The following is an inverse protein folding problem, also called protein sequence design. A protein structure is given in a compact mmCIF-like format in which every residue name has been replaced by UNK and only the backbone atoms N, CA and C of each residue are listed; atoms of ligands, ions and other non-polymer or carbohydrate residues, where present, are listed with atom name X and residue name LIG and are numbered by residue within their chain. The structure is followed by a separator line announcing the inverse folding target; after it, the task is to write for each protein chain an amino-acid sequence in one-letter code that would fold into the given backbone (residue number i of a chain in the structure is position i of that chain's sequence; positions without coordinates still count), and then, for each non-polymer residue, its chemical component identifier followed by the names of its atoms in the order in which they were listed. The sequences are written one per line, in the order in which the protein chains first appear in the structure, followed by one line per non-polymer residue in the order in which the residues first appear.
data_IF_312881177343
#
_entry.id   IF_312881177343
#
_cell.length_a   1.000
_cell.length_b   1.000
_cell.length_c   1.000
_cell.angle_alpha   90.00
_cell.angle_beta   90.00
_cell.angle_gamma   90.00
#
_symmetry.space_group_name_H-M   'P 1'
#
loop_
_entity.id
_entity.type
_entity.pdbx_description
1 polymer ?
#
# COMPACT_ATOMS: atom_id res chain seq x y z
N UNK A 1 4.24 -41.13 51.40
CA UNK A 1 3.24 -40.00 50.72
C UNK A 1 3.49 -40.98 48.75
N UNK A 2 2.55 -40.94 48.69
CA UNK A 2 2.72 -41.97 46.75
C UNK A 2 3.29 -40.87 46.37
N UNK A 3 3.98 -41.43 45.31
CA UNK A 3 4.35 -40.52 44.13
C UNK A 3 3.79 -40.70 42.75
N UNK A 4 2.25 -40.02 42.28
CA UNK A 4 1.60 -40.61 41.28
C UNK A 4 2.44 -39.66 40.09
N UNK A 5 2.63 -40.69 38.92
CA UNK A 5 2.73 -40.58 38.29
C UNK A 5 1.54 -40.20 37.31
N UNK A 6 1.23 -39.58 36.50
CA UNK A 6 0.50 -38.29 36.14
C UNK A 6 0.78 -39.11 34.69
N UNK A 7 -0.46 -39.44 34.05
CA UNK A 7 -0.18 -40.35 32.26
C UNK A 7 -0.56 -39.11 31.23
N UNK A 8 0.60 -38.56 30.47
CA UNK A 8 0.41 -37.59 29.90
C UNK A 8 -0.27 -38.22 28.47
N UNK A 9 -1.36 -36.95 28.47
CA UNK A 9 -2.65 -36.81 27.64
C UNK A 9 -2.50 -35.92 26.32
N UNK A 10 -3.16 -36.28 25.54
CA UNK A 10 -3.06 -35.67 24.07
C UNK A 10 -4.16 -34.43 23.92
N UNK A 11 -3.13 -33.07 23.94
CA UNK A 11 -3.91 -32.14 23.83
C UNK A 11 -4.82 -31.91 23.38
N UNK A 12 -5.12 -32.16 22.01
CA UNK A 12 -5.96 -32.52 21.29
C UNK A 12 -7.50 -32.83 21.55
N UNK A 13 -7.53 -34.52 21.97
CA UNK A 13 -8.38 -35.31 22.39
C UNK A 13 -8.57 -35.75 23.60
N UNK A 14 -7.44 -35.73 24.33
CA UNK A 14 -7.18 -35.94 25.88
C UNK A 14 -7.15 -37.55 26.02
N UNK A 15 -6.43 -38.34 24.85
CA UNK A 15 -6.30 -39.56 24.92
C UNK A 15 -5.18 -39.64 25.36
N UNK A 16 -4.66 -41.36 26.79
CA UNK A 16 -3.52 -41.31 26.55
C UNK A 16 -2.78 -41.84 25.96
N UNK A 17 -3.67 -42.79 24.79
CA UNK A 17 -2.85 -43.53 24.09
C UNK A 17 -1.98 -42.95 22.87
N UNK A 18 -0.78 -43.36 22.91
CA UNK A 18 0.62 -42.58 22.23
C UNK A 18 1.46 -43.46 21.75
N UNK A 19 2.00 -43.60 21.07
CA UNK A 19 3.30 -43.65 20.42
C UNK A 19 4.74 -42.45 20.38
N UNK A 20 5.35 -42.54 21.20
CA UNK A 20 6.54 -42.13 21.22
C UNK A 20 7.16 -42.27 19.63
N UNK A 21 7.81 -41.21 19.22
CA UNK A 21 8.61 -40.83 17.63
C UNK A 21 9.64 -40.06 17.61
N UNK A 22 10.22 -39.72 18.62
CA UNK A 22 11.60 -39.53 19.43
C UNK A 22 11.70 -38.65 20.76
N UNK A 23 12.60 -38.63 21.54
CA UNK A 23 12.79 -38.03 22.95
C UNK A 23 11.61 -36.84 23.13
N UNK A 24 10.87 -36.93 23.99
CA UNK A 24 9.68 -35.76 24.06
C UNK A 24 9.05 -35.35 23.04
N UNK A 25 8.38 -36.39 21.81
CA UNK A 25 7.78 -36.10 20.66
C UNK A 25 6.70 -37.05 20.62
N UNK A 26 5.47 -36.86 21.02
CA UNK A 26 4.29 -38.05 20.82
C UNK A 26 3.36 -37.81 19.80
N UNK A 27 3.51 -38.85 19.09
CA UNK A 27 1.81 -38.86 18.54
C UNK A 27 0.73 -39.14 19.02
N UNK A 28 -0.56 -38.81 18.81
CA UNK A 28 -1.45 -39.65 19.88
C UNK A 28 -2.22 -41.08 18.95
N UNK A 29 -2.31 -41.84 18.76
CA UNK A 29 -2.80 -43.39 18.16
C UNK A 29 -4.46 -42.84 17.94
N UNK A 30 -5.20 -42.13 18.72
CA UNK A 30 -6.70 -41.88 18.73
C UNK A 30 -7.12 -41.15 17.45
N UNK A 31 -6.10 -39.71 17.64
CA UNK A 31 -6.61 -38.59 16.72
C UNK A 31 -5.46 -38.44 15.82
N UNK A 32 -4.11 -38.71 15.82
CA UNK A 32 -3.21 -38.74 15.13
C UNK A 32 -2.28 -37.41 15.44
N UNK A 33 -2.66 -36.61 16.05
CA UNK A 33 -1.95 -35.40 16.51
C UNK A 33 -0.64 -35.70 17.19
N UNK A 34 0.16 -35.00 16.41
CA UNK A 34 1.82 -34.93 17.21
C UNK A 34 1.62 -33.38 17.91
N UNK A 35 2.90 -34.38 18.98
CA UNK A 35 2.77 -33.01 20.08
C UNK A 35 4.20 -33.08 21.03
N UNK A 36 4.63 -32.67 21.80
CA UNK A 36 6.01 -32.36 22.18
C UNK A 36 6.09 -31.72 23.40
N UNK A 37 6.59 -32.06 24.57
CA UNK A 37 6.60 -31.86 25.92
C UNK A 37 8.07 -30.42 25.90
N UNK A 38 7.75 -29.30 25.99
CA UNK A 38 8.68 -28.54 26.36
C UNK A 38 8.76 -27.55 27.67
N UNK A 39 10.14 -28.07 28.45
CA UNK A 39 10.53 -28.41 29.88
C UNK A 39 10.17 -27.10 30.64
N UNK A 40 10.12 -26.27 29.86
CA UNK A 40 9.47 -24.47 30.53
C UNK A 40 8.51 -23.52 30.19
N UNK A 41 7.19 -24.26 31.27
CA UNK A 41 5.85 -23.39 31.20
C UNK A 41 4.77 -23.13 29.86
N UNK A 42 4.16 -24.97 30.15
CA UNK A 42 2.94 -25.06 29.85
C UNK A 42 2.61 -23.86 28.26
N UNK A 43 3.29 -24.62 27.02
CA UNK A 43 2.75 -24.17 25.93
C UNK A 43 3.17 -24.88 25.04
N UNK A 44 2.44 -26.22 24.71
CA UNK A 44 2.77 -27.48 24.09
C UNK A 44 1.82 -27.10 22.75
N UNK A 45 3.12 -27.04 21.69
CA UNK A 45 3.02 -26.47 20.36
C UNK A 45 2.39 -27.64 19.17
N UNK A 46 1.23 -27.91 19.01
CA UNK A 46 0.81 -28.90 17.79
C UNK A 46 0.32 -28.86 16.47
N UNK A 47 0.48 -29.52 15.65
CA UNK A 47 1.41 -29.09 13.97
C UNK A 47 -0.01 -29.49 13.36
N UNK A 48 -0.74 -28.87 12.85
CA UNK A 48 -1.78 -29.91 11.52
C UNK A 48 -1.31 -29.55 10.79
N UNK A 49 -1.20 -31.38 10.10
CA UNK A 49 -0.58 -31.77 8.40
C UNK A 49 -1.86 -32.21 8.32
N UNK A 50 -2.70 -31.41 7.26
CA UNK A 50 -3.37 -31.98 6.67
C UNK A 50 -3.25 -32.43 5.34
N UNK A 51 -2.68 -34.15 5.06
CA UNK A 51 -3.06 -34.79 4.23
C UNK A 51 -3.58 -36.00 4.35
N UNK A 52 -4.70 -35.87 3.79
CA UNK A 52 -4.72 -37.75 3.09
C UNK A 52 -6.72 -37.40 2.32
N UNK A 53 -6.34 -38.17 1.27
CA UNK A 53 -7.48 -38.61 0.30
C UNK A 53 -8.66 -38.40 1.27
N UNK A 54 -9.53 -37.68 0.85
CA UNK A 54 -10.95 -38.96 0.41
C UNK A 54 -11.81 -37.99 -1.00
N UNK A 55 -12.89 -38.80 -1.28
CA UNK A 55 -13.45 -38.91 -2.53
C UNK A 55 -14.34 -38.01 -3.16
N UNK A 56 -14.48 -38.06 -4.29
CA UNK A 56 -15.43 -37.14 -4.71
C UNK A 56 -16.90 -37.38 -4.17
N UNK A 57 -17.97 -36.59 -4.08
CA UNK A 57 -18.62 -36.11 -4.13
C UNK A 57 -19.25 -34.76 -4.21
N UNK A 58 -20.15 -34.53 -4.76
CA UNK A 58 -21.29 -33.47 -5.42
C UNK A 58 -21.78 -32.48 -4.49
N UNK A 59 -21.69 -31.42 -4.56
CA UNK A 59 -22.93 -30.27 -4.07
C UNK A 59 -23.54 -30.57 -2.26
N UNK A 60 -23.49 -29.52 -1.65
CA UNK A 60 -24.51 -28.96 -1.34
C UNK A 60 -23.88 -27.64 -0.37
N UNK A 61 -24.41 -26.50 -0.97
CA UNK A 61 -24.14 -25.14 -0.06
C UNK A 61 -24.56 -25.02 1.12
N UNK A 62 -24.18 -24.60 2.33
CA UNK A 62 -24.91 -24.24 3.18
C UNK A 62 -24.26 -24.10 4.62
N UNK A 63 -22.60 -24.17 4.96
CA UNK A 63 -21.88 -23.90 6.24
C UNK A 63 -21.23 -22.60 6.05
N UNK A 64 -20.87 -22.08 4.91
CA UNK A 64 -19.91 -21.20 4.87
C UNK A 64 -20.73 -19.76 5.26
N UNK A 65 -22.26 -19.90 5.31
CA UNK A 65 -22.78 -18.41 5.57
C UNK A 65 -22.51 -18.25 7.30
N UNK A 66 -22.71 -19.85 8.19
CA UNK A 66 -22.69 -19.32 9.85
C UNK A 66 -21.27 -19.19 10.06
N UNK A 67 -20.35 -19.32 9.33
CA UNK A 67 -19.49 -18.56 10.33
C UNK A 67 -18.93 -17.32 10.24
N UNK A 68 -19.48 -16.31 9.14
CA UNK A 68 -18.95 -14.58 8.77
C UNK A 68 -20.00 -14.81 9.73
N UNK A 69 -21.16 -14.91 10.33
CA UNK A 69 -22.16 -14.27 11.05
C UNK A 69 -21.63 -13.81 12.83
N UNK A 70 -20.52 -15.17 13.04
CA UNK A 70 -20.30 -15.23 14.38
C UNK A 70 -19.38 -14.41 14.80
N UNK A 71 -18.43 -13.67 14.06
CA UNK A 71 -17.11 -13.11 13.77
C UNK A 71 -17.50 -11.62 13.85
N UNK A 72 -18.73 -11.58 12.95
CA UNK A 72 -19.19 -9.60 12.76
C UNK A 72 -20.24 -9.77 14.24
N UNK A 73 -20.64 -10.71 14.88
CA UNK A 73 -21.59 -10.75 16.77
C UNK A 73 -20.37 -10.61 17.77
N UNK A 74 -19.54 -11.09 17.47
CA UNK A 74 -18.55 -10.90 18.73
C UNK A 74 -17.46 -9.31 18.57
N UNK A 75 -17.13 -9.09 17.31
CA UNK A 75 -16.34 -7.95 16.92
C UNK A 75 -17.34 -6.46 17.54
N UNK A 76 -19.10 -6.53 17.11
CA UNK A 76 -20.11 -5.73 17.87
C UNK A 76 -20.39 -5.88 19.17
N UNK A 77 -20.26 -6.86 19.56
CA UNK A 77 -20.08 -6.63 21.48
C UNK A 77 -19.48 -6.67 22.20
N UNK A 78 -17.59 -6.81 21.54
CA UNK A 78 -16.35 -6.02 22.40
C UNK A 78 -16.77 -4.54 21.81
N UNK A 79 -17.11 -4.08 21.31
CA UNK A 79 -16.91 -2.70 20.63
C UNK A 79 -18.20 -1.99 21.87
N UNK A 80 -19.26 -2.73 21.76
CA UNK A 80 -20.41 -1.84 23.24
C UNK A 80 -19.67 -1.94 24.62
N UNK A 81 -18.76 -3.57 24.68
CA UNK A 81 -18.39 -2.96 26.38
C UNK A 81 -17.50 -2.21 26.41
N UNK A 82 -16.82 -1.84 25.53
CA UNK A 82 -15.51 -0.74 25.25
C UNK A 82 -16.18 0.23 25.87
N UNK A 83 -17.16 0.95 25.14
CA UNK A 83 -17.97 1.86 25.35
C UNK A 83 -18.92 2.00 26.63
N UNK A 84 -19.09 1.23 27.13
CA UNK A 84 -20.09 1.25 28.38
C UNK A 84 -18.53 1.50 29.99
N UNK A 85 -17.58 0.86 29.82
CA UNK A 85 -16.58 1.05 30.88
C UNK A 85 -16.10 2.14 31.16
N UNK A 86 -16.26 3.45 30.15
CA UNK A 86 -16.05 4.57 30.61
C UNK A 86 -17.22 5.43 31.17
N UNK A 87 -18.07 5.18 31.13
CA UNK A 87 -19.23 5.49 31.91
C UNK A 87 -19.23 5.52 33.35
N UNK A 88 -18.40 4.42 34.14
CA UNK A 88 -18.10 4.11 35.55
C UNK A 88 -16.76 4.28 36.04
N UNK A 89 -16.00 4.89 35.63
CA UNK A 89 -14.87 5.49 36.22
C UNK A 89 -14.89 6.90 35.73
N UNK A 90 -16.36 7.70 35.41
CA UNK A 90 -15.87 9.36 35.74
C UNK A 90 -15.76 9.68 37.03
N UNK A 91 -14.60 10.46 37.66
CA UNK A 91 -14.03 11.19 38.53
C UNK A 91 -15.19 12.05 39.03
N UNK A 92 -16.04 12.29 40.61
CA UNK A 92 -16.74 13.03 40.58
C UNK A 92 -16.02 14.32 41.10
N UNK A 93 -16.14 15.42 39.99
CA UNK A 93 -15.70 16.97 40.55
C UNK A 93 -17.28 17.24 41.43
N UNK A 94 -16.63 17.75 42.58
CA UNK A 94 -17.48 18.33 43.13
C UNK A 94 -17.76 19.80 42.85
N UNK A 95 -19.21 19.95 43.25
CA UNK A 95 -20.10 21.33 43.38
C UNK A 95 -19.78 22.06 44.21
N UNK A 96 -18.73 23.20 43.66
CA UNK A 96 -18.82 23.93 44.69
C UNK A 96 -19.71 25.11 43.79
N UNK A 97 -21.01 25.56 44.16
CA UNK A 97 -21.31 26.76 44.62
C UNK A 97 -20.57 27.81 44.01
N UNK A 98 -20.87 28.42 43.36
CA UNK A 98 -19.90 30.22 43.84
C UNK A 98 -20.97 31.18 42.95
N UNK A 99 -20.87 32.17 43.49
CA UNK A 99 -22.10 33.38 43.82
C UNK A 99 -21.74 33.77 41.93
N UNK A 100 -22.78 34.37 41.39
CA UNK A 100 -23.35 35.73 40.75
C UNK A 100 -23.05 36.72 40.94
N UNK A 101 -21.32 36.90 39.65
CA UNK A 101 -21.20 38.91 39.71
C UNK A 101 -20.97 38.33 38.49
N UNK A 102 -22.09 39.79 37.97
CA UNK A 102 -22.59 40.33 36.48
C UNK A 102 -21.23 41.59 36.73
N UNK A 103 -20.52 40.69 35.80
CA UNK A 103 -19.61 41.84 35.24
C UNK A 103 -19.28 41.44 33.36
N UNK A 104 -19.75 42.54 32.53
CA UNK A 104 -19.87 43.07 31.59
C UNK A 104 -19.30 41.59 30.56
N UNK A 105 -20.41 41.49 30.08
CA UNK A 105 -19.87 40.67 28.80
C UNK A 105 -19.37 41.33 27.90
N UNK A 106 -18.22 41.27 27.46
CA UNK A 106 -17.35 41.89 26.31
C UNK A 106 -17.47 39.94 25.96
N UNK A 107 -18.50 39.92 24.37
CA UNK A 107 -18.65 38.86 24.23
C UNK A 107 -16.97 38.80 23.56
N UNK A 108 -16.61 37.56 23.69
CA UNK A 108 -15.26 36.68 23.41
C UNK A 108 -15.82 36.20 22.29
N UNK A 109 -15.05 36.77 20.65
CA UNK A 109 -15.04 36.52 19.72
C UNK A 109 -14.48 34.79 20.27
N UNK A 110 -15.49 34.09 19.46
CA UNK A 110 -15.44 32.21 19.89
C UNK A 110 -14.17 32.31 18.21
N UNK A 111 -13.56 31.67 18.79
CA UNK A 111 -12.31 30.77 17.87
C UNK A 111 -13.12 30.53 17.16
N UNK A 112 -13.24 31.15 15.59
CA UNK A 112 -13.84 30.39 14.92
C UNK A 112 -13.25 29.44 13.58
N UNK A 113 -11.97 29.07 14.35
CA UNK A 113 -10.90 28.04 13.13
C UNK A 113 -11.30 26.47 13.84
N UNK A 114 -10.38 25.99 12.93
CA UNK A 114 -10.38 24.56 13.08
C UNK A 114 -9.18 24.06 13.18
N UNK A 115 -9.35 22.62 14.04
CA UNK A 115 -7.61 21.71 13.68
C UNK A 115 -8.16 20.81 12.37
N UNK A 116 -7.06 20.63 11.50
CA UNK A 116 -7.30 19.49 10.49
C UNK A 116 -6.22 18.44 11.13
N UNK A 117 -6.59 17.32 10.33
CA UNK A 117 -5.64 16.47 10.56
C UNK A 117 -5.48 15.89 9.21
N UNK A 118 -3.88 15.79 8.57
CA UNK A 118 -3.68 15.66 7.16
C UNK A 118 -2.90 13.93 7.11
N UNK A 119 -3.09 13.48 6.40
CA UNK A 119 -3.45 11.72 5.88
C UNK A 119 -3.16 11.43 4.61
N UNK A 120 -2.72 12.34 3.62
CA UNK A 120 -2.61 11.84 2.80
C UNK A 120 -1.77 12.99 2.20
N UNK A 121 -1.07 13.25 0.72
CA UNK A 121 -0.69 14.44 -0.38
C UNK A 121 -0.31 13.77 -1.44
N UNK A 122 -0.31 14.60 -2.33
CA UNK A 122 -0.02 14.53 -3.50
C UNK A 122 0.22 15.48 -4.44
N UNK A 123 1.11 15.72 -5.25
CA UNK A 123 1.96 16.67 -6.43
C UNK A 123 1.45 16.88 -7.70
N UNK A 124 1.69 17.50 -8.57
CA UNK A 124 1.22 17.59 -9.34
C UNK A 124 1.77 19.07 -9.63
N UNK A 125 1.62 19.05 -11.52
CA UNK A 125 1.96 20.74 -12.51
C UNK A 125 0.77 20.66 -12.57
N UNK A 126 0.16 21.94 -12.32
CA UNK A 126 -1.02 22.87 -13.05
C UNK A 126 -0.75 23.14 -14.90
N UNK A 127 -1.42 22.47 -15.55
CA UNK A 127 -0.92 22.55 -16.98
C UNK A 127 -0.65 23.76 -17.73
N UNK A 128 -1.38 24.96 -17.11
CA UNK A 128 -1.10 25.66 -18.29
C UNK A 128 0.29 26.63 -17.62
N UNK A 129 0.73 26.90 -16.38
CA UNK A 129 1.86 27.48 -15.62
C UNK A 129 2.94 26.35 -15.64
N UNK A 130 2.48 25.28 -15.70
CA UNK A 130 3.69 24.39 -15.25
C UNK A 130 4.25 24.54 -13.83
N UNK A 131 3.86 25.45 -12.91
CA UNK A 131 4.01 25.06 -11.56
C UNK A 131 3.39 24.17 -11.04
N UNK A 132 4.69 23.73 -9.51
CA UNK A 132 4.08 22.44 -9.02
C UNK A 132 3.19 23.07 -8.01
N UNK A 133 2.02 22.12 -7.76
CA UNK A 133 0.81 21.95 -7.02
C UNK A 133 0.90 20.94 -5.73
N UNK A 134 0.86 21.77 -4.61
CA UNK A 134 0.61 19.86 -3.62
C UNK A 134 -0.79 20.19 -2.92
N UNK A 135 -1.66 18.64 -3.19
CA UNK A 135 -2.91 18.73 -2.56
C UNK A 135 -2.39 17.89 -1.36
N UNK A 136 -3.39 18.78 -0.57
CA UNK A 136 -3.43 18.01 1.04
C UNK A 136 -4.81 17.44 1.27
N UNK A 137 -4.88 16.24 1.79
CA UNK A 137 -6.10 15.90 2.27
C UNK A 137 -6.37 16.12 3.61
N UNK A 138 -7.09 16.81 4.43
CA UNK A 138 -7.46 17.34 5.10
C UNK A 138 -8.90 17.25 5.95
N UNK A 139 -9.01 16.50 7.29
CA UNK A 139 -10.16 16.42 7.81
C UNK A 139 -10.37 17.33 8.72
N UNK A 140 -11.25 18.91 8.47
CA UNK A 140 -11.69 19.41 9.43
C UNK A 140 -12.46 19.03 10.78
N UNK A 141 -12.41 19.78 11.84
CA UNK A 141 -13.37 20.08 12.62
C UNK A 141 -13.02 21.44 13.26
N UNK A 142 -14.40 22.23 13.36
CA UNK A 142 -14.51 23.25 13.81
C UNK A 142 -14.58 23.44 14.96
N UNK A 143 -13.87 24.71 15.60
CA UNK A 143 -14.30 24.72 16.93
C UNK A 143 -15.59 25.51 17.82
N UNK A 144 -15.89 26.07 17.07
CA UNK A 144 -17.34 26.98 17.08
C UNK A 144 -18.79 25.71 16.71
N UNK A 145 -19.36 25.70 17.47
CA UNK A 145 -20.59 25.20 16.90
C UNK A 145 -21.11 25.89 15.68
N UNK A 146 -21.58 27.07 15.62
CA UNK A 146 -21.62 27.83 14.49
C UNK A 146 -21.75 27.51 12.97
N UNK A 147 -20.12 26.78 13.21
CA UNK A 147 -19.31 26.01 12.14
C UNK A 147 -19.14 24.61 11.77
N UNK A 148 -20.37 23.94 12.60
CA UNK A 148 -20.22 22.39 12.74
C UNK A 148 -20.46 22.15 11.36
N UNK A 149 -21.64 22.70 10.28
CA UNK A 149 -21.82 22.15 9.02
C UNK A 149 -20.60 22.23 8.16
N UNK A 150 -19.41 23.03 8.55
CA UNK A 150 -18.39 23.14 7.89
C UNK A 150 -17.52 21.95 7.83
N UNK A 151 -17.68 21.22 9.17
CA UNK A 151 -16.80 19.77 9.11
C UNK A 151 -16.92 18.65 8.42
N UNK A 152 -15.95 18.46 7.89
CA UNK A 152 -15.72 17.39 6.71
C UNK A 152 -14.69 17.14 6.11
N UNK A 153 -14.14 16.20 5.14
CA UNK A 153 -13.06 16.01 4.36
C UNK A 153 -13.07 17.00 3.12
N UNK A 154 -11.36 17.71 3.07
CA UNK A 154 -11.18 19.35 2.08
C UNK A 154 -10.05 18.51 1.07
N UNK A 155 -9.82 18.46 -0.02
CA UNK A 155 -8.76 18.78 -0.72
C UNK A 155 -8.42 20.36 -0.30
N UNK A 156 -6.85 20.40 0.06
CA UNK A 156 -6.16 22.18 0.30
C UNK A 156 -5.38 22.10 -0.75
N UNK A 157 -5.67 22.87 -1.93
CA UNK A 157 -4.20 22.87 -3.32
C UNK A 157 -3.40 23.94 -2.64
N UNK A 158 -1.75 23.82 -2.30
CA UNK A 158 -0.99 24.82 -1.98
C UNK A 158 0.37 24.80 -2.90
N UNK A 159 0.85 25.88 -3.73
CA UNK A 159 1.76 26.13 -4.37
C UNK A 159 2.90 26.02 -3.44
N UNK A 160 3.74 25.29 -3.54
CA UNK A 160 4.69 24.81 -2.51
C UNK A 160 5.99 26.05 -2.61
N UNK A 161 6.19 26.91 -3.90
CA UNK A 161 6.51 28.46 -3.97
C UNK A 161 6.65 29.23 -3.47
N UNK A 162 5.49 29.51 -3.24
CA UNK A 162 4.72 30.49 -2.84
C UNK A 162 4.41 30.62 -1.22
N UNK A 163 4.15 29.58 -0.97
CA UNK A 163 3.59 28.88 0.11
C UNK A 163 2.12 29.63 0.31
N UNK A 164 1.07 29.43 -0.67
CA UNK A 164 0.13 30.37 -0.72
C UNK A 164 -0.68 28.59 -0.97
N UNK A 165 -1.68 29.01 -0.09
CA UNK A 165 -3.19 27.95 -0.78
C UNK A 165 -4.09 29.01 -1.66
N UNK A 166 -4.18 27.79 -2.71
CA UNK A 166 -4.56 28.10 -3.77
C UNK A 166 -5.98 27.83 -4.62
N UNK A 167 -6.34 27.16 -3.36
CA UNK A 167 -8.04 26.41 -3.48
C UNK A 167 -8.23 25.57 -2.62
N UNK A 168 -9.24 25.32 -1.90
CA UNK A 168 -10.33 24.23 -1.37
C UNK A 168 -11.32 23.94 -1.83
N UNK A 169 -11.73 22.51 -1.64
CA UNK A 169 -12.66 21.87 -2.03
C UNK A 169 -13.06 20.80 -0.68
N UNK A 170 -14.47 21.04 -0.51
CA UNK A 170 -14.85 19.92 0.40
C UNK A 170 -15.48 18.87 -0.80
N UNK A 171 -14.87 17.55 -0.34
CA UNK A 171 -15.13 16.17 -0.80
C UNK A 171 -16.01 15.05 0.08
N UNK A 172 -16.49 15.86 1.21
CA UNK A 172 -16.98 14.49 2.18
C UNK A 172 -17.69 15.42 3.61
N UNK A 173 -19.02 15.10 4.01
CA UNK A 173 -19.25 15.86 4.93
C UNK A 173 -18.59 14.81 6.36
N UNK A 174 -18.32 13.56 5.93
CA UNK A 174 -17.38 12.85 6.84
C UNK A 174 -15.91 13.16 6.95
N UNK A 175 -15.49 12.44 8.36
CA UNK A 175 -14.01 12.52 7.97
C UNK A 175 -13.45 11.14 7.04
N UNK A 176 -13.14 11.10 6.15
CA UNK A 176 -12.52 9.84 5.15
C UNK A 176 -11.26 9.37 6.10
N UNK A 177 -10.78 8.35 5.10
CA UNK A 177 -9.24 7.67 5.63
C UNK A 177 -8.95 7.64 3.91
N UNK A 178 -7.40 7.27 4.05
CA UNK A 178 -6.31 7.04 2.97
C UNK A 178 -7.10 5.89 2.45
N UNK A 179 -7.98 4.72 3.01
CA UNK A 179 -8.64 3.74 1.78
C UNK A 179 -9.73 4.07 1.43
N UNK A 180 -10.80 5.50 2.29
CA UNK A 180 -11.84 5.67 1.73
C UNK A 180 -11.33 6.76 0.37
N UNK A 181 -10.37 7.02 0.25
CA UNK A 181 -9.50 8.27 -0.93
C UNK A 181 -8.57 7.74 -1.52
N UNK A 182 -9.01 7.22 -2.58
CA UNK A 182 -7.12 6.81 -3.43
C UNK A 182 -7.02 7.73 -4.08
N UNK A 183 -6.02 7.92 -5.05
CA UNK A 183 -5.54 8.73 -5.71
C UNK A 183 -4.39 8.08 -6.89
N UNK A 184 -4.42 8.23 -8.13
CA UNK A 184 -3.11 7.74 -8.59
C UNK A 184 -3.24 8.36 -10.19
N UNK A 185 -2.15 8.42 -10.73
CA UNK A 185 -1.89 9.07 -12.09
C UNK A 185 -1.70 8.14 -12.72
N UNK A 186 -2.21 8.06 -13.97
CA UNK A 186 -2.07 7.21 -15.16
C UNK A 186 -1.77 7.36 -16.18
N UNK A 187 -1.28 6.09 -17.21
CA UNK A 187 0.16 6.41 -18.29
C UNK A 187 -0.63 7.88 -19.36
N UNK A 188 -1.54 8.04 -19.25
CA UNK A 188 -2.43 9.01 -20.00
C UNK A 188 -1.81 10.58 -19.68
N UNK A 189 -0.97 10.61 -18.22
CA UNK A 189 -0.99 11.69 -17.69
C UNK A 189 -1.91 12.51 -16.64
N UNK A 190 -3.09 11.88 -16.53
CA UNK A 190 -4.44 12.71 -16.17
C UNK A 190 -4.48 11.51 -14.81
N UNK A 191 -4.64 12.62 -13.92
CA UNK A 191 -4.53 12.16 -12.13
C UNK A 191 -5.92 11.47 -11.80
N UNK A 192 -6.33 10.52 -11.04
CA UNK A 192 -7.86 9.95 -10.83
C UNK A 192 -8.11 9.53 -9.35
N UNK A 193 -9.19 9.84 -9.11
CA UNK A 193 -9.46 9.64 -7.69
C UNK A 193 -10.52 8.63 -7.66
N UNK A 194 -10.64 7.52 -6.45
CA UNK A 194 -11.32 7.01 -6.15
C UNK A 194 -12.27 7.39 -4.80
N UNK A 195 -13.48 7.66 -5.29
CA UNK A 195 -13.94 8.48 -3.55
C UNK A 195 -15.42 7.79 -2.90
N UNK A 196 -14.86 7.27 -1.65
CA UNK A 196 -15.84 5.68 -0.99
C UNK A 196 -15.99 4.91 -1.77
N UNK A 197 -15.00 4.55 -2.39
CA UNK A 197 -15.29 2.90 -3.15
C UNK A 197 -16.22 3.18 -4.00
N UNK A 198 -17.14 4.05 -4.40
CA UNK A 198 -18.18 4.72 -5.50
C UNK A 198 -18.13 5.19 -6.59
N UNK A 199 -17.16 6.01 -6.45
CA UNK A 199 -17.05 7.58 -7.79
C UNK A 199 -15.50 7.43 -8.15
N UNK A 200 -15.77 7.70 -9.31
CA UNK A 200 -14.21 7.44 -9.91
C UNK A 200 -14.11 9.39 -10.64
N UNK A 201 -12.96 10.06 -10.16
CA UNK A 201 -13.07 10.90 -10.46
C UNK A 201 -11.65 11.37 -11.12
N UNK A 202 -11.65 12.50 -11.50
CA UNK A 202 -10.32 12.60 -12.20
C UNK A 202 -10.05 14.38 -11.60
N UNK A 203 -8.99 14.44 -11.65
CA UNK A 203 -8.22 16.21 -10.95
C UNK A 203 -8.01 16.83 -11.96
N UNK A 204 -9.09 17.81 -12.46
CA UNK A 204 -9.17 19.36 -13.03
C UNK A 204 -8.08 20.19 -12.33
N UNK A 205 -6.29 19.62 -12.97
CA UNK A 205 -4.99 20.13 -12.30
C UNK A 205 -5.45 21.88 -13.06
N UNK A 206 -6.17 22.35 -13.24
CA UNK A 206 -6.07 23.82 -13.94
C UNK A 206 -7.30 24.22 -12.82
N UNK A 207 -8.04 24.11 -12.70
CA UNK A 207 -8.92 24.83 -11.61
C UNK A 207 -9.10 24.15 -10.28
N UNK A 208 -8.09 23.45 -9.62
CA UNK A 208 -8.46 22.53 -8.46
C UNK A 208 -9.47 21.83 -8.06
N UNK A 209 -9.73 21.45 -8.55
CA UNK A 209 -11.45 20.42 -8.67
C UNK A 209 -11.39 18.96 -8.86
N UNK A 210 -11.92 18.35 -8.20
CA UNK A 210 -12.45 17.07 -8.84
C UNK A 210 -13.95 16.59 -9.35
N UNK A 211 -13.64 16.37 -10.51
CA UNK A 211 -14.78 16.01 -11.76
C UNK A 211 -14.85 14.74 -11.81
N UNK A 212 -16.50 14.45 -12.18
CA UNK A 212 -17.05 12.94 -12.62
C UNK A 212 -16.83 12.15 -13.83
N UNK A 213 -15.86 11.17 -13.75
CA UNK A 213 -14.75 10.76 -14.88
C UNK A 213 -15.67 8.78 -14.85
N UNK A 214 -16.46 8.48 -13.88
CA UNK A 214 -17.03 7.11 -14.28
C UNK A 214 -17.54 7.48 -15.45
N UNK A 215 -18.33 7.87 -15.65
CA UNK A 215 -19.81 7.86 -16.76
C UNK A 215 -19.24 7.65 -17.98
N UNK A 216 -17.85 8.62 -18.57
CA UNK A 216 -17.21 8.66 -19.60
C UNK A 216 -16.57 7.00 -19.83
N UNK A 217 -16.30 6.28 -19.38
CA UNK A 217 -15.27 5.06 -19.68
C UNK A 217 -16.50 3.83 -19.03
N UNK A 218 -17.75 3.70 -17.69
CA UNK A 218 -18.57 3.10 -17.57
C UNK A 218 -19.47 2.61 -18.82
N UNK A 219 -20.19 4.13 -19.56
CA UNK A 219 -20.89 4.19 -20.66
C UNK A 219 -20.62 3.39 -21.93
N UNK A 220 -19.36 3.18 -22.24
CA UNK A 220 -18.86 2.39 -23.43
C UNK A 220 -19.05 1.02 -23.20
N UNK A 221 -19.06 0.41 -22.07
CA UNK A 221 -19.11 -1.04 -21.84
C UNK A 221 -20.44 -1.79 -21.29
N UNK A 222 -21.36 -2.57 -22.21
CA UNK A 222 -22.81 -2.88 -22.16
C UNK A 222 -22.42 -4.12 -20.57
N UNK A 223 -21.42 -4.48 -20.44
CA UNK A 223 -21.48 -5.37 -19.19
C UNK A 223 -21.70 -4.43 -18.09
N UNK A 224 -21.06 -3.04 -17.90
CA UNK A 224 -21.26 -2.56 -17.00
C UNK A 224 -22.39 -1.25 -16.95
N UNK A 225 -23.18 -1.52 -17.83
CA UNK A 225 -24.84 -0.90 -17.56
C UNK A 225 -25.51 -1.54 -16.92
N UNK A 226 -25.36 -2.13 -16.11
CA UNK A 226 -25.96 -2.48 -14.67
C UNK A 226 -25.48 -1.61 -13.62
N UNK A 227 -24.28 -0.92 -14.17
CA UNK A 227 -24.10 -0.26 -12.61
C UNK A 227 -22.78 -0.30 -11.49
N UNK A 228 -21.93 0.04 -11.15
CA UNK A 228 -21.02 -0.26 -10.68
C UNK A 228 -21.32 -0.25 -8.47
N UNK A 229 -21.21 -1.00 -8.41
CA UNK A 229 -21.29 -0.89 -6.63
C UNK A 229 -20.22 -0.53 -6.14
N UNK A 230 -19.19 -1.50 -6.41
CA UNK A 230 -17.48 -0.60 -5.12
C UNK A 230 -16.40 -0.90 -6.87
N UNK A 231 -15.82 -0.27 -6.73
CA UNK A 231 -14.61 0.37 -7.53
C UNK A 231 -13.36 0.16 -6.70
N UNK A 232 -12.15 -0.53 -7.13
CA UNK A 232 -10.50 0.02 -6.35
C UNK A 232 -9.42 0.14 -7.75
N UNK A 233 -8.46 0.35 -6.86
CA UNK A 233 -7.41 0.76 -8.61
C UNK A 233 -7.12 -1.27 -8.32
N UNK A 234 -6.45 -0.90 -9.33
CA UNK A 234 -5.01 -2.08 -9.19
C UNK A 234 -4.19 -1.69 -8.90
N UNK A 235 -3.69 -2.97 -8.16
CA UNK A 235 -1.71 -2.32 -7.67
C UNK A 235 -1.42 -1.36 -9.21
N UNK A 236 0.24 -0.85 -7.87
CA UNK A 236 0.55 0.26 -9.17
C UNK A 236 1.06 -0.86 -9.99
N UNK A 237 1.69 -1.62 -9.79
CA UNK A 237 2.59 -2.65 -11.08
C UNK A 237 1.68 -3.38 -12.05
N UNK A 238 0.22 -3.20 -11.74
CA UNK A 238 -0.50 -3.82 -12.14
C UNK A 238 -1.03 -3.08 -14.09
N UNK A 239 -0.66 -1.43 -13.91
CA UNK A 239 -1.19 -0.95 -14.91
C UNK A 239 -2.61 -0.22 -14.53
N UNK A 240 -3.16 0.18 -15.14
CA UNK A 240 -3.92 1.72 -15.28
C UNK A 240 -5.33 1.24 -15.17
N UNK A 241 -5.81 0.12 -14.27
CA UNK A 241 -6.92 -0.86 -13.96
C UNK A 241 -7.86 -0.36 -12.73
N UNK A 242 -8.48 -0.30 -12.76
CA UNK A 242 -10.00 -0.70 -11.75
C UNK A 242 -10.25 -1.71 -11.75
N UNK A 243 -10.50 -2.52 -10.04
CA UNK A 243 -11.16 -3.79 -9.65
C UNK A 243 -12.64 -3.10 -9.50
N UNK A 244 -13.85 -4.08 -9.86
CA UNK A 244 -15.06 -3.11 -10.19
C UNK A 244 -16.06 -4.31 -9.12
N UNK A 245 -17.03 -4.11 -8.60
CA UNK A 245 -17.86 -4.92 -7.98
C UNK A 245 -19.41 -4.38 -8.71
N UNK A 246 -19.99 -5.11 -9.78
CA UNK A 246 -21.30 -4.89 -10.47
C UNK A 246 -22.84 -4.92 -9.52
N UNK A 247 -23.48 -4.06 -9.84
CA UNK A 247 -24.67 -4.00 -8.96
C UNK A 247 -25.26 -5.60 -9.05
N UNK A 248 -24.67 -6.47 -9.88
CA UNK A 248 -25.66 -7.99 -10.30
C UNK A 248 -24.79 -8.93 -9.40
N UNK A 249 -23.53 -8.08 -8.67
CA UNK A 249 -22.61 -9.09 -7.78
C UNK A 249 -21.49 -9.75 -8.43
N UNK A 250 -21.02 -9.00 -10.03
CA UNK A 250 -19.92 -9.60 -10.80
C UNK A 250 -18.94 -8.75 -10.28
N UNK A 251 -17.60 -9.44 -10.02
CA UNK A 251 -16.01 -9.03 -9.88
C UNK A 251 -15.94 -9.15 -11.01
N UNK A 252 -15.37 -7.69 -11.79
CA UNK A 252 -14.62 -7.19 -13.14
C UNK A 252 -13.52 -6.44 -12.93
N UNK A 253 -12.55 -6.66 -13.97
CA UNK A 253 -11.04 -5.85 -13.88
C UNK A 253 -10.95 -5.10 -14.84
N UNK A 254 -11.19 -3.87 -14.85
CA UNK A 254 -11.70 -2.55 -16.16
C UNK A 254 -10.06 -1.81 -16.33
N UNK A 255 -9.88 -1.96 -17.68
CA UNK A 255 -8.47 -0.94 -17.86
C UNK A 255 -9.24 0.19 -18.56
N UNK A 256 -9.82 0.92 -18.67
CA UNK A 256 -10.41 2.19 -18.97
C UNK A 256 -9.99 3.07 -20.62
N UNK A 257 -8.06 2.73 -20.07
CA UNK A 257 -7.21 3.38 -21.39
C UNK A 257 -7.57 2.61 -22.47
N UNK A 258 -7.09 1.12 -22.10
CA UNK A 258 -7.22 -0.08 -23.62
C UNK A 258 -8.72 -0.31 -24.09
N UNK A 259 -9.54 0.15 -22.86
CA UNK A 259 -10.99 -0.43 -22.72
C UNK A 259 -11.31 -1.88 -22.71
N UNK A 260 -10.40 -2.38 -22.11
CA UNK A 260 -10.49 -3.89 -22.32
C UNK A 260 -11.42 -4.39 -20.51
N UNK A 261 -12.18 -4.83 -20.85
CA UNK A 261 -13.19 -5.68 -19.47
C UNK A 261 -12.45 -7.37 -19.14
N UNK A 262 -12.20 -8.12 -17.93
CA UNK A 262 -12.06 -9.19 -17.75
C UNK A 262 -12.26 -9.77 -16.38
N UNK A 263 -13.02 -11.01 -16.79
CA UNK A 263 -13.12 -11.69 -15.27
C UNK A 263 -11.79 -12.27 -14.57
N UNK A 264 -11.74 -12.51 -13.31
CA UNK A 264 -10.46 -12.96 -12.87
C UNK A 264 -9.74 -13.73 -13.10
N UNK A 265 -9.77 -15.04 -14.06
CA UNK A 265 -9.22 -15.63 -15.09
C UNK A 265 -8.49 -15.11 -16.19
N UNK A 266 -9.36 -14.51 -16.50
CA UNK A 266 -8.73 -13.58 -17.85
C UNK A 266 -7.91 -12.86 -17.22
N UNK A 267 -8.02 -12.16 -16.31
CA UNK A 267 -6.98 -10.53 -15.99
C UNK A 267 -6.42 -11.39 -15.31
N UNK A 268 -5.35 -12.73 -14.70
CA UNK A 268 -4.42 -13.39 -14.21
C UNK A 268 -3.62 -13.61 -15.13
N UNK A 269 -4.25 -14.18 -16.09
CA UNK A 269 -3.42 -14.69 -17.73
C UNK A 269 -3.38 -13.13 -18.52
N UNK A 270 -3.83 -12.16 -18.69
CA UNK A 270 -3.61 -10.88 -19.30
C UNK A 270 -1.99 -10.08 -19.08
N UNK A 271 -2.08 -10.67 -17.46
CA UNK A 271 -1.04 -9.67 -17.11
C UNK A 271 0.58 -10.36 -17.49
N UNK A 272 0.68 -11.65 -17.69
CA UNK A 272 1.83 -12.03 -18.03
C UNK A 272 2.23 -13.09 -19.09
N UNK A 273 3.09 -12.96 -19.33
CA UNK A 273 3.94 -13.42 -20.63
C UNK A 273 4.12 -12.68 -21.68
N UNK A 274 4.64 -13.22 -23.30
CA UNK A 274 4.53 -12.42 -24.25
C UNK A 274 3.55 -12.59 -25.13
N UNK A 275 2.70 -14.04 -24.91
CA UNK A 275 1.90 -14.22 -25.68
C UNK A 275 0.24 -13.55 -25.03
N UNK A 276 0.07 -12.28 -24.17
CA UNK A 276 -0.82 -11.59 -23.84
C UNK A 276 -0.71 -10.22 -24.08
N UNK A 277 0.58 -9.73 -24.99
CA UNK A 277 0.72 -8.79 -25.17
C UNK A 277 -0.67 -7.99 -26.05
N UNK A 278 -0.57 -6.78 -25.71
CA UNK A 278 -1.51 -6.15 -26.63
C UNK A 278 -1.06 -5.14 -27.58
N UNK A 279 -2.31 -4.70 -28.60
CA UNK A 279 -1.53 -3.84 -29.96
C UNK A 279 -0.86 -2.65 -29.38
N UNK A 280 -0.14 -2.48 -29.90
CA UNK A 280 0.75 -1.15 -29.45
C UNK A 280 1.39 -1.42 -28.24
N UNK A 281 1.97 -2.70 -27.80
CA UNK A 281 2.71 -2.71 -27.19
C UNK A 281 4.20 -2.28 -27.01
N UNK A 282 4.81 -1.76 -26.37
CA UNK A 282 6.07 -1.18 -26.78
C UNK A 282 7.69 -1.66 -25.75
N UNK A 283 8.60 -1.38 -25.88
CA UNK A 283 9.85 -1.25 -25.27
C UNK A 283 9.88 -0.64 -24.31
N UNK A 284 10.03 -0.70 -22.74
CA UNK A 284 9.91 0.35 -21.76
C UNK A 284 10.99 -0.42 -20.40
N UNK A 285 11.85 0.78 -20.31
CA UNK A 285 12.71 0.54 -18.90
C UNK A 285 12.04 1.03 -17.86
N UNK A 286 12.26 0.26 -16.99
CA UNK A 286 12.45 0.89 -15.22
C UNK A 286 13.40 0.19 -14.56
N UNK A 287 13.51 1.08 -13.32
CA UNK A 287 14.65 0.88 -12.77
C UNK A 287 13.91 0.79 -11.48
N UNK A 288 14.80 -0.63 -10.58
CA UNK A 288 14.34 -1.38 -9.51
C UNK A 288 14.95 -1.60 -8.60
N UNK A 289 15.18 -1.33 -6.91
CA UNK A 289 16.07 -2.09 -6.31
C UNK A 289 15.86 -3.62 -6.14
N UNK A 290 16.46 -4.71 -6.11
CA UNK A 290 16.64 -6.13 -5.28
C UNK A 290 16.10 -5.88 -4.16
N UNK A 291 15.68 -6.76 -3.26
CA UNK A 291 14.97 -6.94 -2.11
C UNK A 291 15.95 -7.83 -1.59
N UNK A 292 16.15 -8.20 -0.53
CA UNK A 292 16.75 -8.63 0.41
C UNK A 292 16.30 -10.14 0.26
N UNK A 293 17.11 -11.27 0.09
CA UNK A 293 17.18 -12.94 -0.69
C UNK A 293 17.12 -13.37 0.79
N UNK A 294 15.82 -14.61 0.80
CA UNK A 294 15.99 -15.84 2.21
C UNK A 294 17.25 -16.98 1.67
N UNK A 295 17.20 -16.64 0.29
CA UNK A 295 18.63 -17.53 0.26
C UNK A 295 19.67 -17.58 0.16
N UNK A 296 19.85 -16.32 -0.32
CA UNK A 296 21.18 -15.51 0.15
C UNK A 296 21.06 -13.81 0.69
N UNK A 297 21.12 -13.86 1.84
CA UNK A 297 20.48 -12.76 2.66
C UNK A 297 22.16 -12.16 2.46
N UNK A 298 23.33 -12.21 2.56
CA UNK A 298 24.45 -11.53 2.48
C UNK A 298 24.56 -10.75 0.78
N UNK A 299 23.85 -11.20 -0.22
CA UNK A 299 23.90 -10.30 -1.35
C UNK A 299 23.01 -9.11 -1.19
N UNK A 300 24.16 -8.09 -1.61
CA UNK A 300 23.53 -6.75 -1.58
C UNK A 300 22.14 -6.31 -2.56
N UNK A 301 21.99 -5.32 -1.98
CA UNK A 301 20.74 -4.92 -2.50
C UNK A 301 21.42 -4.08 -3.95
N UNK A 302 20.68 -4.23 -5.08
CA UNK A 302 21.47 -3.78 -6.51
C UNK A 302 20.45 -2.75 -7.12
N UNK A 303 20.55 -1.87 -7.99
CA UNK A 303 19.61 -0.82 -8.73
C UNK A 303 19.61 -1.86 -9.87
N UNK A 304 18.89 -2.24 -10.22
CA UNK A 304 18.48 -2.81 -12.00
C UNK A 304 18.05 -1.75 -12.62
N UNK A 305 18.35 -1.69 -14.19
CA UNK A 305 17.81 -1.35 -15.63
C UNK A 305 17.02 -2.31 -15.79
N UNK A 306 15.79 -2.71 -15.70
CA UNK A 306 14.98 -3.59 -16.11
C UNK A 306 13.98 -3.17 -18.45
N UNK A 307 14.41 -4.07 -18.82
CA UNK A 307 14.03 -3.48 -20.23
C UNK A 307 12.95 -4.67 -20.28
N UNK A 308 11.94 -4.20 -20.65
CA UNK A 308 10.32 -5.45 -20.80
C UNK A 308 9.48 -4.85 -21.69
N UNK A 309 8.65 -5.64 -22.36
CA UNK A 309 7.55 -5.29 -23.32
C UNK A 309 6.26 -4.71 -22.28
N UNK A 310 5.77 -3.39 -22.67
CA UNK A 310 4.67 -2.77 -21.64
C UNK A 310 3.48 -2.94 -22.46
N UNK A 311 2.37 -3.18 -21.93
CA UNK A 311 0.79 -3.12 -22.47
C UNK A 311 0.86 -1.52 -22.50
N UNK A 312 1.44 -0.75 -22.20
CA UNK A 312 0.74 1.00 -21.73
C UNK A 312 -0.47 1.16 -20.55
N UNK A 313 -1.44 1.47 -20.85
CA UNK A 313 -2.37 1.22 -19.80
C UNK A 313 -2.82 0.08 -19.53
N UNK A 314 -2.49 -0.59 -20.06
CA UNK A 314 -3.16 -2.50 -19.56
C UNK A 314 -2.94 -2.92 -18.88
N UNK A 315 -3.25 -4.55 -18.41
CA UNK A 315 -2.98 -5.15 -17.55
C UNK A 315 -1.49 -5.48 -17.79
N UNK A 316 -0.25 -5.88 -16.58
CA UNK A 316 0.63 -6.15 -16.58
C UNK A 316 1.36 -6.68 -15.27
N UNK A 317 2.30 -7.46 -14.89
CA UNK A 317 2.76 -8.34 -13.91
C UNK A 317 4.40 -7.66 -13.73
N UNK A 318 4.42 -6.26 -13.29
CA UNK A 318 5.96 -5.73 -13.46
C UNK A 318 7.25 -6.82 -12.07
N UNK A 319 7.63 -6.81 -12.26
CA UNK A 319 8.85 -7.87 -11.15
C UNK A 319 8.95 -6.51 -10.11
N UNK A 320 8.97 -6.56 -8.73
CA UNK A 320 8.79 -5.39 -7.44
C UNK A 320 9.80 -6.15 -6.64
N UNK A 321 9.90 -7.27 -6.91
CA UNK A 321 10.01 -8.12 -5.44
C UNK A 321 11.45 -9.31 -6.22
N UNK A 322 12.16 -8.33 -6.83
CA UNK A 322 13.59 -9.32 -7.57
C UNK A 322 14.59 -9.40 -6.29
N UNK A 323 14.85 -10.93 -6.23
CA UNK A 323 16.06 -10.81 -5.14
C UNK A 323 16.81 -12.58 -5.56
N UNK A 324 17.57 -12.20 -5.36
CA UNK A 324 18.42 -13.41 -5.37
C UNK A 324 18.02 -14.92 -4.98
N UNK A 325 17.65 -16.04 -5.88
CA UNK A 325 17.11 -17.00 -5.27
C UNK A 325 17.89 -18.12 -6.04
N UNK A 326 17.76 -19.50 -5.55
CA UNK A 326 17.55 -20.88 -6.39
C UNK A 326 16.77 -21.34 -7.69
N UNK A 327 17.52 -21.17 -8.70
CA UNK A 327 16.68 -21.58 -9.54
C UNK A 327 16.81 -23.33 -9.84
N UNK A 328 16.06 -24.22 -9.72
CA UNK A 328 16.31 -25.39 -9.52
C UNK A 328 15.43 -26.02 -11.22
N UNK A 329 15.61 -25.32 -12.33
CA UNK A 329 15.35 -25.43 -13.63
C UNK A 329 14.05 -26.26 -14.20
N UNK A 330 12.74 -26.22 -13.11
CA UNK A 330 11.24 -26.73 -13.14
C UNK A 330 10.62 -26.10 -12.28
N UNK A 331 9.74 -26.68 -11.93
CA UNK A 331 8.42 -26.75 -11.04
C UNK A 331 8.80 -28.26 -9.86
N UNK A 332 8.75 -27.96 -9.09
CA UNK A 332 8.61 -29.09 -8.16
C UNK A 332 9.03 -28.64 -6.47
N UNK A 333 8.98 -29.90 -5.87
CA UNK A 333 9.35 -30.33 -4.32
C UNK A 333 11.25 -30.37 -4.21
N UNK A 334 11.61 -29.05 -3.91
CA UNK A 334 13.31 -28.78 -4.31
C UNK A 334 13.45 -29.03 -2.63
N UNK A 335 15.18 -29.31 -2.39
CA UNK A 335 15.78 -29.54 -1.48
C UNK A 335 16.92 -28.61 -1.26
N UNK A 336 17.94 -28.51 -0.52
CA UNK A 336 19.11 -27.95 -0.65
C UNK A 336 19.96 -28.79 -1.65
N UNK A 337 20.01 -30.56 -1.72
CA UNK A 337 20.72 -31.30 -1.74
C UNK A 337 20.12 -31.40 -3.62
N UNK A 338 19.41 -30.60 -4.23
CA UNK A 338 18.51 -30.55 -5.50
C UNK A 338 19.99 -29.88 -6.31
N UNK A 339 20.47 -29.59 -7.24
CA UNK A 339 21.07 -28.84 -8.36
C UNK A 339 20.40 -27.58 -8.53
N UNK A 340 21.12 -26.86 -8.67
CA UNK A 340 20.25 -25.34 -8.45
C UNK A 340 21.45 -24.71 -8.94
N UNK A 341 21.48 -23.63 -9.69
CA UNK A 341 21.44 -22.13 -10.03
C UNK A 341 21.10 -20.88 -9.09
N UNK A 342 22.30 -20.54 -8.91
CA UNK A 342 22.09 -18.92 -8.16
C UNK A 342 21.72 -18.14 -9.17
N UNK A 343 20.49 -17.39 -9.35
CA UNK A 343 20.49 -16.57 -10.40
C UNK A 343 19.76 -15.85 -9.23
N UNK A 344 19.14 -14.08 -10.58
CA UNK A 344 18.79 -12.88 -9.75
C UNK A 344 17.18 -13.08 -10.53
N UNK A 345 17.08 -13.54 -12.07
CA UNK A 345 16.28 -13.66 -12.41
C UNK A 345 16.07 -15.09 -13.48
N UNK A 346 15.14 -15.74 -12.90
CA UNK A 346 14.92 -17.54 -13.33
C UNK A 346 14.41 -16.84 -14.86
N UNK A 347 14.44 -17.91 -15.67
CA UNK A 347 13.87 -18.18 -17.13
C UNK A 347 11.74 -17.31 -17.09
N UNK A 348 11.78 -18.22 -16.10
CA UNK A 348 10.22 -17.96 -15.69
C UNK A 348 10.00 -16.68 -15.37
N UNK A 349 10.67 -16.27 -14.58
CA UNK A 349 10.62 -15.17 -14.06
C UNK A 349 10.75 -13.64 -15.11
N UNK A 350 11.67 -14.07 -16.46
CA UNK A 350 11.67 -13.09 -17.47
C UNK A 350 10.66 -13.52 -18.48
N UNK A 351 10.07 -14.51 -18.45
CA UNK A 351 8.70 -14.79 -19.49
C UNK A 351 7.77 -14.29 -18.63
N UNK A 352 7.53 -14.53 -17.82
CA UNK A 352 6.15 -14.06 -16.60
C UNK A 352 6.66 -12.52 -17.05
N UNK A 353 7.32 -12.07 -16.39
CA UNK A 353 7.32 -10.21 -16.30
C UNK A 353 7.71 -9.69 -17.90
N UNK A 354 7.82 -10.54 -19.03
CA UNK A 354 7.93 -9.94 -20.32
C UNK A 354 9.01 -9.16 -20.29
N UNK A 355 10.00 -9.47 -19.88
CA UNK A 355 11.54 -9.03 -19.40
C UNK A 355 12.31 -9.48 -20.79
N UNK A 356 12.62 -8.53 -21.75
CA UNK A 356 13.82 -8.96 -22.38
C UNK A 356 14.95 -9.10 -22.49
N UNK A 357 15.73 -8.00 -20.94
CA UNK A 357 17.01 -7.50 -20.79
C UNK A 357 17.04 -7.20 -19.55
N UNK A 358 18.14 -7.23 -18.23
CA UNK A 358 18.51 -6.64 -17.56
C UNK A 358 19.73 -6.20 -17.34
N UNK A 359 20.45 -5.52 -16.14
CA UNK A 359 21.70 -5.35 -16.22
C UNK A 359 21.51 -4.69 -14.70
N UNK A 360 22.67 -4.93 -13.69
CA UNK A 360 23.16 -4.11 -12.46
C UNK A 360 23.36 -2.74 -13.02
N UNK A 361 22.95 -1.62 -12.72
CA UNK A 361 23.00 -0.24 -13.04
C UNK A 361 24.35 0.55 -12.24
N UNK A 362 24.72 0.14 -11.17
CA UNK A 362 25.47 0.62 -10.15
C UNK A 362 26.01 -0.43 -9.57
N UNK A 363 27.14 -1.24 -10.63
CA UNK A 363 27.04 -2.96 -9.84
C UNK A 363 28.96 -2.31 -8.65
N UNK A 364 28.84 -2.86 -7.70
CA UNK A 364 29.88 -2.86 -6.39
C UNK A 364 29.23 -1.83 -5.52
N UNK A 365 28.05 -1.04 -5.34
CA UNK A 365 28.02 -0.17 -4.69
C UNK A 365 26.83 -0.85 -3.58
N UNK A 366 26.98 0.15 -2.34
CA UNK A 366 26.16 -0.57 -1.55
C UNK A 366 25.01 0.55 -0.76
N UNK A 367 23.74 -0.05 -0.38
CA UNK A 367 22.51 0.63 -0.49
C UNK A 367 21.94 0.12 0.99
N UNK A 368 20.99 1.00 1.32
CA UNK A 368 20.31 0.91 2.45
C UNK A 368 19.10 1.51 2.96
N UNK A 369 18.16 0.50 2.78
CA UNK A 369 16.85 0.96 2.64
C UNK A 369 16.23 2.01 1.40
N UNK A 370 17.39 1.24 -0.30
CA UNK A 370 16.67 2.01 -1.40
C UNK A 370 15.56 1.72 -1.86
N UNK A 371 15.33 2.76 -2.62
CA UNK A 371 14.01 2.52 -3.31
C UNK A 371 14.35 3.88 -4.77
N UNK A 372 13.64 4.19 -5.71
CA UNK A 372 13.80 4.73 -7.01
C UNK A 372 12.52 5.94 -6.07
N UNK A 373 12.89 6.87 -6.48
CA UNK A 373 12.34 8.31 -5.92
C UNK A 373 11.82 9.34 -6.80
N UNK A 374 12.24 8.87 -8.00
CA UNK A 374 11.76 9.50 -9.88
C UNK A 374 12.42 9.56 -11.18
N UNK A 375 11.21 9.09 -11.64
CA UNK A 375 12.00 8.32 -12.67
C UNK A 375 10.98 9.05 -14.12
N UNK A 376 11.43 9.48 -15.06
CA UNK A 376 11.03 10.36 -15.91
C UNK A 376 10.85 10.00 -17.70
N UNK A 377 12.02 9.11 -18.12
CA UNK A 377 12.24 8.81 -18.74
C UNK A 377 13.78 9.46 -19.25
N UNK A 378 14.05 10.50 -18.53
CA UNK A 378 15.35 11.17 -18.59
C UNK A 378 16.20 11.30 -17.65
N UNK A 379 15.51 11.71 -16.66
CA UNK A 379 16.36 11.54 -14.83
C UNK A 379 15.52 10.66 -14.33
N UNK A 380 16.87 9.83 -13.32
CA UNK A 380 16.99 8.89 -12.49
C UNK A 380 17.19 9.53 -11.12
N UNK A 381 16.64 9.24 -10.19
CA UNK A 381 16.62 9.78 -8.54
C UNK A 381 16.44 9.02 -7.65
N UNK A 382 17.36 8.19 -6.91
CA UNK A 382 16.98 7.32 -5.98
C UNK A 382 17.49 7.87 -4.46
N UNK A 383 16.61 7.19 -3.98
CA UNK A 383 16.83 7.69 -2.28
C UNK A 383 17.07 6.51 -1.54
N UNK A 384 18.37 6.33 -0.54
CA UNK A 384 18.72 5.36 0.00
C UNK A 384 19.63 6.33 1.50
N UNK A 385 19.55 5.30 2.24
CA UNK A 385 20.91 5.83 3.41
C UNK A 385 21.87 5.10 3.45
N UNK A 386 22.69 5.92 3.78
CA UNK A 386 24.25 5.61 3.66
C UNK A 386 24.60 4.44 4.32
N UNK A 387 24.25 4.02 5.88
CA UNK A 387 24.94 2.74 6.20
C UNK A 387 23.38 2.06 6.88
N UNK A 388 23.72 0.94 7.48
CA UNK A 388 22.68 0.00 8.19
C UNK A 388 22.30 0.40 9.46
N UNK A 389 22.71 1.94 10.25
CA UNK A 389 21.81 2.37 11.15
C UNK A 389 20.89 2.99 11.06
N UNK A 390 19.83 2.39 12.09
CA UNK A 390 18.11 2.70 11.60
C UNK A 390 18.09 4.33 11.90
N UNK A 391 18.99 5.17 12.38
CA UNK A 391 18.74 6.66 12.80
C UNK A 391 19.31 7.08 10.88
N UNK A 392 20.14 6.44 10.52
CA UNK A 392 21.00 6.79 9.67
C UNK A 392 19.58 8.07 8.44
N UNK A 393 20.19 9.35 8.14
CA UNK A 393 19.65 9.71 7.40
C UNK A 393 18.85 9.47 5.84
N UNK A 394 18.23 9.59 5.43
CA UNK A 394 18.11 9.58 4.30
C UNK A 394 18.89 10.49 3.41
N UNK A 395 19.56 10.68 1.78
CA UNK A 395 19.56 10.87 0.55
C UNK A 395 18.98 10.98 -0.38
N UNK A 396 19.24 11.44 -1.47
CA UNK A 396 18.56 11.77 -2.44
C UNK A 396 20.37 11.86 -3.72
N UNK A 397 19.99 11.15 -4.44
CA UNK A 397 21.06 10.42 -5.28
C UNK A 397 20.25 10.90 -7.24
N UNK A 398 20.41 11.73 -8.05
CA UNK A 398 20.82 11.41 -9.19
C UNK A 398 21.80 10.72 -9.65
N UNK A 399 21.18 9.62 -10.60
CA UNK A 399 22.18 8.62 -11.26
C UNK A 399 21.82 9.07 -13.14
N UNK A 400 23.19 8.70 -13.76
CA UNK A 400 23.16 8.52 -15.15
C UNK A 400 22.07 7.43 -15.63
N UNK A 401 21.08 7.78 -16.12
CA UNK A 401 20.12 6.01 -16.69
C UNK A 401 21.08 5.18 -17.39
N UNK A 402 22.14 5.51 -17.99
CA UNK A 402 22.81 4.33 -18.85
C UNK A 402 24.36 4.33 -18.28
N UNK A 403 24.78 4.90 -17.57
CA UNK A 403 26.23 4.45 -16.66
C UNK A 403 26.14 4.08 -15.27
N UNK A 404 24.87 4.39 -15.04
CA UNK A 404 25.09 4.16 -13.31
C UNK A 404 26.15 5.30 -12.90
N UNK A 405 27.18 6.26 -13.09
CA UNK A 405 27.50 7.44 -12.62
C UNK A 405 26.94 8.26 -11.39
N UNK A 406 27.11 9.02 -10.78
CA UNK A 406 26.66 9.68 -9.75
C UNK A 406 26.78 10.84 -10.34
N UNK A 407 25.40 12.00 -10.60
CA UNK A 407 25.21 13.26 -11.38
C UNK A 407 25.54 13.95 -10.06
N UNK A 408 25.12 14.03 -8.51
CA UNK A 408 24.92 14.06 -7.63
C UNK A 408 23.97 13.52 -6.56
N UNK A 409 24.32 14.30 -5.71
CA UNK A 409 23.92 13.95 -4.01
C UNK A 409 23.35 14.68 -3.02
N UNK A 410 22.35 15.13 -2.31
CA UNK A 410 21.63 15.48 -1.80
C UNK A 410 21.15 15.18 -0.74
N UNK A 411 21.73 15.69 0.56
CA UNK A 411 21.18 15.63 2.02
C UNK A 411 19.88 15.97 2.20
N UNK A 412 18.98 15.60 2.57
CA UNK A 412 17.56 16.14 3.06
C UNK A 412 17.54 16.61 4.88
N UNK A 413 17.32 18.03 4.49
CA UNK A 413 16.33 18.04 5.88
C UNK A 413 16.30 17.70 6.73
N UNK A 414 16.51 17.45 8.24
CA UNK A 414 15.82 16.29 9.08
C UNK A 414 16.60 15.11 8.92
N UNK A 415 17.05 14.07 7.65
CA UNK A 415 17.56 12.99 6.98
C UNK A 415 16.12 12.30 7.12
N UNK A 416 14.75 13.18 6.36
CA UNK A 416 13.11 12.30 6.33
C UNK A 416 13.60 11.84 5.09
N UNK A 417 12.49 10.86 4.63
CA UNK A 417 12.16 10.11 3.74
C UNK A 417 11.48 10.87 2.88
N UNK A 418 11.99 11.67 1.73
CA UNK A 418 11.44 11.76 0.33
C UNK A 418 10.09 10.98 0.13
N UNK A 419 8.91 10.94 -0.17
CA UNK A 419 7.91 9.81 -0.10
C UNK A 419 7.89 9.73 -1.20
N UNK A 420 7.65 10.57 -2.09
CA UNK A 420 7.56 11.55 -3.61
C UNK A 420 8.21 12.80 -4.05
N UNK A 421 8.09 12.62 -4.99
CA UNK A 421 9.01 13.65 -6.22
C UNK A 421 8.28 14.45 -7.37
N UNK A 422 8.15 15.45 -7.72
CA UNK A 422 7.37 16.54 -9.33
C UNK A 422 8.61 16.80 -9.44
N UNK A 423 8.82 17.02 -10.66
CA UNK A 423 9.63 17.32 -11.61
C UNK A 423 8.94 18.73 -11.81
N UNK A 424 9.13 19.91 -11.59
CA UNK A 424 8.83 21.68 -12.33
C UNK A 424 9.62 22.11 -12.75
N UNK A 425 9.72 22.70 -13.45
CA UNK A 425 10.51 24.29 -14.37
C UNK A 425 11.72 24.25 -14.21
N UNK A 426 12.35 24.39 -12.63
CA UNK A 426 12.99 24.94 -11.97
C UNK A 426 13.77 23.83 -11.03
N UNK A 427 13.57 22.92 -10.77
CA UNK A 427 13.87 21.75 -10.28
C UNK A 427 12.77 20.70 -9.64
N UNK A 428 12.37 20.05 -8.71
CA UNK A 428 12.07 19.19 -7.74
C UNK A 428 10.82 19.47 -6.45
N UNK A 429 9.77 19.40 -6.16
CA UNK A 429 9.21 19.37 -5.32
C UNK A 429 9.03 18.09 -4.72
N UNK A 430 9.38 17.84 -3.26
CA UNK A 430 9.23 16.44 -2.54
C UNK A 430 8.21 16.56 -1.74
N UNK A 431 7.73 15.73 -1.35
CA UNK A 431 7.22 15.45 -0.18
C UNK A 431 7.42 14.57 0.89
N UNK A 432 7.65 14.83 2.13
CA UNK A 432 8.18 14.47 3.33
C UNK A 432 7.82 13.95 4.57
N UNK A 433 6.46 14.09 4.79
CA UNK A 433 5.61 13.87 5.86
C UNK A 433 3.77 14.37 4.86
N UNK A 434 3.19 14.12 6.04
CA UNK A 434 1.69 14.55 5.48
C UNK A 434 1.89 16.09 5.27
N UNK A 435 2.67 17.06 6.23
CA UNK A 435 2.20 17.88 5.88
C UNK A 435 3.69 19.00 5.41
N UNK A 436 4.59 18.43 5.65
CA UNK A 436 5.90 19.02 5.20
C UNK A 436 6.83 18.17 3.66
N UNK A 437 7.08 19.56 2.84
CA UNK A 437 7.29 19.42 1.70
C UNK A 437 9.20 19.98 1.20
N UNK A 438 9.82 19.78 0.68
CA UNK A 438 10.99 20.45 0.25
C UNK A 438 11.49 20.72 -1.21
N UNK A 439 12.35 21.76 -1.30
CA UNK A 439 12.24 22.12 -2.91
C UNK A 439 13.76 21.62 -3.22
N UNK A 440 14.18 21.23 -4.39
CA UNK A 440 15.73 21.01 -4.97
C UNK A 440 15.61 21.65 -6.02
N UNK A 441 16.80 22.41 -6.44
CA UNK A 441 16.96 22.42 -7.79
C UNK A 441 17.40 21.45 -8.43
N UNK A 442 17.86 21.25 -9.86
CA UNK A 442 18.18 20.68 -10.39
C UNK A 442 19.86 19.76 -10.40
N UNK A 443 20.46 20.41 -9.48
CA UNK A 443 21.51 19.82 -9.02
C UNK A 443 21.74 19.21 -7.46
N UNK A 444 20.13 19.30 -7.11
CA UNK A 444 19.76 19.13 -5.70
C UNK A 444 20.49 19.44 -4.65
N UNK A 445 20.41 21.18 -4.69
CA UNK A 445 20.46 21.80 -3.48
C UNK A 445 18.82 22.08 -2.75
N UNK A 446 18.61 21.68 -1.92
CA UNK A 446 17.74 22.65 -1.45
C UNK A 446 17.39 23.73 -1.33
N UNK A 447 16.07 24.46 -2.26
CA UNK A 447 16.42 25.43 -2.28
C UNK A 447 15.22 26.18 -1.16
N UNK A 448 14.61 25.21 -0.39
CA UNK A 448 13.46 25.54 0.56
C UNK A 448 12.41 24.27 1.28
N UNK A 449 12.29 24.92 2.40
CA UNK A 449 11.72 23.56 2.91
C UNK A 449 10.04 24.06 3.06
N UNK A 450 9.01 24.09 3.43
CA UNK A 450 7.76 24.24 4.02
C UNK A 450 6.97 23.50 4.64
N UNK A 451 6.49 23.40 5.80
CA UNK A 451 5.72 22.80 6.61
C UNK A 451 4.37 23.65 6.74
N UNK A 452 3.49 23.07 6.62
CA UNK A 452 1.74 23.34 6.83
C UNK A 452 1.68 23.43 8.91
N UNK A 453 0.99 24.25 8.76
CA UNK A 453 0.49 24.50 10.30
C UNK A 453 -0.84 23.54 10.60
#
# INVERSE_FOLDING_TARGET
MAKEIKAIKCPQCGSTDKTELRIDFYRCNNCQTEYFLDDNDVTINYNHNYNHNRPNYTTNNNRAIKVIGIFAGVAFALVIVINTLTVIFGSKRSSNTAAVYSAGVTEREEDQGYSSSRYQNFSFLQTSTQQPVVMFMENRRYRSNVNKDKEGTYLAFYNPLTKKLLAEEKISDKSLSSSDFKIRTFSDGNTYAINDKSSLLMLDKENFKMVEAGKRFFNAKQELQVGVATMEFVYEDNGDGLILLTNDGKKRFYYPLVQKLYDEDAYYNAQIGFNTLLPGAKDKTYFVFTSTSSDYPEEKLQLLQINYKDNGGGPKDIAENISWGKDYGGSGIFTDRDPYTKVLLSNYSKQRGRINSWKDLTPGRLYFSPAVAFDDGNTLIIRFKADANPKSSYKLQQINRNTGAVEWTSEIPGGERVNALTKFKSGYVGTLSSDEMVLLDFKGQVTGNYKLD
#
